data_IF_971986697390
#
_entry.id   IF_971986697390
#
_cell.length_a   1.000
_cell.length_b   1.000
_cell.length_c   1.000
_cell.angle_alpha   90.00
_cell.angle_beta   90.00
_cell.angle_gamma   90.00
#
_symmetry.space_group_name_H-M   'P 1'
#
loop_
_entity.id
_entity.type
_entity.pdbx_description
1 polymer ?
#
# COMPACT_ATOMS: atom_id res chain seq x y z
N UNK A 1 13.75 1.46 -16.81
CA UNK A 1 12.79 0.45 -17.18
C UNK A 1 11.25 0.73 -18.17
N UNK A 2 11.06 0.46 -19.14
CA UNK A 2 9.87 1.00 -20.16
C UNK A 2 8.73 0.45 -19.66
N UNK A 3 8.32 0.19 -18.97
CA UNK A 3 7.36 -0.08 -17.99
C UNK A 3 6.57 -1.57 -18.96
N UNK A 4 5.65 -1.95 -18.75
CA UNK A 4 4.74 -2.83 -19.54
C UNK A 4 3.15 -2.96 -19.66
N UNK A 5 2.74 -2.60 -20.69
CA UNK A 5 1.09 -2.88 -20.73
C UNK A 5 0.47 -4.14 -19.73
N UNK A 6 -0.22 -3.54 -19.24
CA UNK A 6 -1.28 -4.62 -18.61
C UNK A 6 -2.61 -4.17 -18.77
N UNK A 7 -3.71 -5.23 -18.78
CA UNK A 7 -5.41 -4.95 -18.75
C UNK A 7 -5.48 -4.42 -17.56
N UNK A 8 -6.42 -3.65 -17.74
CA UNK A 8 -7.06 -2.92 -16.45
C UNK A 8 -8.61 -2.91 -16.46
N UNK A 9 -9.67 -3.39 -15.74
CA UNK A 9 -10.91 -3.75 -16.40
C UNK A 9 -11.19 -2.05 -16.15
N UNK A 10 -12.89 -2.13 -17.18
CA UNK A 10 -13.72 -1.20 -17.28
C UNK A 10 -13.70 -0.18 -15.94
N UNK A 11 -14.05 -1.19 -14.88
CA UNK A 11 -14.01 -0.69 -13.55
C UNK A 11 -12.84 0.49 -13.09
N UNK A 12 -11.67 -0.03 -13.24
CA UNK A 12 -10.58 0.01 -12.79
C UNK A 12 -10.30 1.74 -13.70
N UNK A 13 -10.69 1.45 -15.03
CA UNK A 13 -10.28 2.83 -16.29
C UNK A 13 -11.07 3.74 -15.22
N UNK A 14 -12.47 3.39 -15.41
CA UNK A 14 -13.62 4.15 -14.81
C UNK A 14 -13.13 5.27 -13.48
N UNK A 15 -12.51 4.74 -12.11
CA UNK A 15 -11.91 4.83 -10.95
C UNK A 15 -10.67 6.09 -11.20
N UNK A 16 -10.09 5.21 -12.08
CA UNK A 16 -8.32 6.09 -12.80
C UNK A 16 -9.01 7.78 -13.46
N UNK A 17 -9.65 7.54 -14.67
CA UNK A 17 -10.34 8.58 -15.03
C UNK A 17 -10.99 9.80 -14.12
N UNK A 18 -12.05 9.05 -12.96
CA UNK A 18 -11.91 10.63 -11.98
C UNK A 18 -11.35 10.50 -11.05
N UNK A 19 -10.46 9.75 -10.82
CA UNK A 19 -8.91 10.41 -9.91
C UNK A 19 -8.33 11.11 -10.85
N UNK A 20 -8.16 11.03 -12.06
CA UNK A 20 -7.48 11.92 -13.01
C UNK A 20 -7.93 12.90 -12.99
N UNK A 21 -8.95 13.84 -13.17
CA UNK A 21 -9.88 14.66 -13.13
C UNK A 21 -9.48 15.11 -11.63
N UNK A 22 -10.41 14.52 -10.65
CA UNK A 22 -10.23 15.48 -9.29
C UNK A 22 -8.89 15.86 -8.91
N UNK A 23 -7.59 15.05 -9.69
CA UNK A 23 -6.19 15.31 -9.39
C UNK A 23 -5.53 16.18 -10.24
N UNK A 24 -6.08 16.78 -11.32
CA UNK A 24 -5.61 17.32 -12.70
C UNK A 24 -4.15 17.02 -12.61
N UNK A 25 -3.96 15.51 -12.79
CA UNK A 25 -2.93 14.72 -12.86
C UNK A 25 -2.67 14.74 -14.82
N UNK A 26 -2.18 15.65 -15.55
CA UNK A 26 -2.07 15.58 -17.04
C UNK A 26 -1.15 14.35 -17.68
N UNK A 27 0.14 14.84 -16.96
CA UNK A 27 1.40 13.94 -17.28
C UNK A 27 2.21 12.86 -15.85
N UNK A 28 3.16 12.06 -16.30
CA UNK A 28 3.65 11.39 -15.03
C UNK A 28 3.32 10.61 -14.09
N UNK A 29 3.63 10.20 -13.17
CA UNK A 29 2.74 9.06 -12.31
C UNK A 29 1.73 9.38 -11.70
N UNK A 30 0.51 8.34 -11.97
CA UNK A 30 -0.92 8.65 -11.60
C UNK A 30 -0.67 8.54 -10.21
N UNK A 31 0.13 7.69 -9.57
CA UNK A 31 0.59 7.22 -8.22
C UNK A 31 1.94 8.42 -7.83
N UNK A 32 1.61 9.16 -6.80
CA UNK A 32 2.61 10.42 -6.24
C UNK A 32 2.67 9.64 -5.17
N UNK A 33 3.83 10.32 -4.82
CA UNK A 33 4.76 10.02 -3.54
C UNK A 33 3.77 11.48 -2.67
N UNK A 34 3.32 11.02 -1.68
CA UNK A 34 2.70 12.44 -0.44
C UNK A 34 4.35 11.95 0.57
N UNK A 35 4.42 13.56 0.87
CA UNK A 35 5.29 14.28 1.63
C UNK A 35 4.36 14.35 3.16
N UNK A 36 4.85 14.36 4.20
CA UNK A 36 4.17 14.86 5.20
C UNK A 36 5.03 15.60 5.97
N UNK A 37 4.86 16.04 6.22
CA UNK A 37 5.48 17.46 7.46
C UNK A 37 4.44 17.21 8.45
N UNK A 38 5.30 16.75 9.77
CA UNK A 38 4.38 16.92 11.31
C UNK A 38 5.23 18.07 12.27
N UNK A 39 4.47 18.76 12.42
CA UNK A 39 5.04 20.10 13.75
C UNK A 39 4.05 19.44 14.47
N UNK A 40 4.93 19.32 15.87
CA UNK A 40 4.17 18.94 17.21
C UNK A 40 3.90 20.33 17.89
N UNK A 41 2.95 20.12 18.56
CA UNK A 41 2.51 21.30 19.25
C UNK A 41 3.75 21.69 20.18
N UNK A 42 3.95 23.56 20.78
CA UNK A 42 5.22 24.29 20.96
C UNK A 42 4.36 25.01 21.77
N UNK A 43 4.13 24.77 23.30
CA UNK A 43 4.32 25.50 23.94
C UNK A 43 4.50 27.18 24.17
N UNK A 44 4.23 28.26 24.15
CA UNK A 44 4.53 29.78 24.53
C UNK A 44 6.08 29.50 25.89
N UNK A 45 6.79 30.47 25.00
CA UNK A 45 7.87 30.85 26.11
C UNK A 45 8.35 31.74 26.38
N UNK A 46 7.84 31.94 27.57
CA UNK A 46 7.48 33.75 27.99
C UNK A 46 9.14 34.22 28.15
N UNK A 47 9.11 35.89 27.87
CA UNK A 47 10.16 36.60 27.42
C UNK A 47 10.76 36.63 28.82
N UNK A 48 12.85 36.25 28.60
CA UNK A 48 13.68 36.38 29.80
C UNK A 48 13.96 37.58 30.04
N UNK A 49 14.43 38.18 30.94
CA UNK A 49 14.76 39.03 31.61
C UNK A 49 16.35 38.67 31.38
N UNK A 50 17.13 39.89 30.59
CA UNK A 50 18.56 39.65 30.71
C UNK A 50 19.52 38.71 31.81
N UNK A 51 18.95 39.16 32.88
CA UNK A 51 19.88 38.75 34.04
C UNK A 51 19.52 37.27 33.76
N UNK A 52 18.41 36.89 34.22
CA UNK A 52 17.66 36.00 33.92
C UNK A 52 18.34 34.62 33.55
N UNK A 53 19.23 35.35 32.55
CA UNK A 53 19.20 33.99 31.02
C UNK A 53 20.56 33.69 31.52
N UNK A 54 20.87 32.59 31.58
CA UNK A 54 22.36 31.37 31.74
C UNK A 54 23.24 31.91 30.99
N UNK A 55 24.31 31.86 31.47
CA UNK A 55 25.65 33.25 30.56
C UNK A 55 25.97 32.53 29.34
N UNK A 56 26.05 31.46 29.44
CA UNK A 56 26.67 30.58 28.13
C UNK A 56 25.67 31.04 26.76
N UNK A 57 24.21 31.11 27.04
CA UNK A 57 23.21 31.35 26.53
C UNK A 57 22.67 32.47 26.06
N UNK A 58 23.33 33.54 26.62
CA UNK A 58 23.07 35.37 26.56
C UNK A 58 23.35 36.03 25.10
N UNK A 59 23.81 35.17 24.73
CA UNK A 59 24.57 35.86 22.89
C UNK A 59 22.98 35.50 22.22
N UNK A 60 21.99 34.75 22.72
CA UNK A 60 20.61 34.14 21.78
C UNK A 60 19.59 35.30 22.41
N UNK A 61 19.57 36.80 21.79
CA UNK A 61 18.93 38.12 21.82
C UNK A 61 17.06 36.82 21.78
N UNK A 62 17.04 36.56 21.16
CA UNK A 62 15.77 35.93 21.39
C UNK A 62 15.15 35.38 22.31
N UNK A 63 15.26 35.14 22.77
CA UNK A 63 14.74 34.50 24.49
C UNK A 63 15.07 35.78 25.39
N UNK A 64 14.99 36.78 25.02
CA UNK A 64 14.41 38.54 25.41
C UNK A 64 12.80 38.63 24.98
N UNK A 65 12.61 38.54 23.81
CA UNK A 65 11.56 38.16 23.31
C UNK A 65 10.24 37.03 23.53
N UNK A 66 10.87 36.04 24.07
CA UNK A 66 9.91 34.53 24.12
C UNK A 66 9.37 34.03 22.95
N UNK A 67 9.13 33.12 23.02
CA UNK A 67 8.42 32.90 21.40
C UNK A 67 6.93 31.92 21.77
N UNK A 68 5.86 32.47 20.89
CA UNK A 68 4.65 32.20 20.94
C UNK A 68 3.96 31.10 20.65
N UNK A 69 2.98 30.63 21.52
CA UNK A 69 2.50 28.71 21.43
C UNK A 69 2.23 28.45 19.39
N UNK A 70 3.06 27.61 19.07
CA UNK A 70 2.57 27.13 17.57
C UNK A 70 1.99 25.60 17.74
N UNK A 71 0.63 25.61 17.15
CA UNK A 71 -0.41 24.33 16.99
C UNK A 71 0.51 23.36 16.08
N UNK A 72 -0.15 22.05 17.10
CA UNK A 72 0.66 21.43 15.87
C UNK A 72 -0.45 21.28 14.78
N UNK A 73 0.76 21.26 13.71
CA UNK A 73 0.20 20.93 12.54
C UNK A 73 0.69 19.46 11.47
N UNK A 74 -0.25 19.23 10.45
CA UNK A 74 0.60 18.54 9.74
C UNK A 74 0.02 19.10 8.44
N UNK A 75 0.98 19.16 7.47
CA UNK A 75 1.25 19.71 5.65
C UNK A 75 1.16 18.16 5.06
N UNK A 76 0.69 17.93 4.06
CA UNK A 76 0.54 17.02 2.99
C UNK A 76 1.06 17.77 1.67
N UNK A 77 2.48 17.35 0.90
CA UNK A 77 2.84 17.76 0.28
C UNK A 77 2.85 16.41 -0.86
N UNK A 78 1.92 16.64 -2.09
CA UNK A 78 2.11 15.54 -3.64
C UNK A 78 3.55 16.08 -4.30
N UNK A 79 4.20 15.23 -4.52
CA UNK A 79 5.65 15.25 -4.68
C UNK A 79 5.38 14.57 -6.61
N UNK A 80 6.29 14.77 -7.50
CA UNK A 80 5.95 14.86 -8.63
C UNK A 80 7.03 12.94 -9.24
N UNK A 81 7.21 12.44 -8.14
CA UNK A 81 8.12 11.33 -8.37
C UNK A 81 6.98 10.05 -8.21
N UNK A 82 7.05 9.07 -8.62
CA UNK A 82 6.19 7.79 -8.68
C UNK A 82 6.19 7.28 -6.67
N UNK A 83 5.11 6.52 -6.64
CA UNK A 83 4.91 6.08 -5.15
C UNK A 83 6.30 4.58 -5.02
N UNK A 84 6.80 4.70 -4.14
CA UNK A 84 7.77 4.22 -3.99
C UNK A 84 7.28 2.80 -3.39
N UNK A 85 7.55 1.57 -3.49
CA UNK A 85 7.60 -0.20 -3.39
C UNK A 85 6.82 0.20 -1.71
N UNK A 86 7.09 0.95 -1.29
CA UNK A 86 6.77 0.88 0.70
C UNK A 86 5.56 1.45 0.33
N UNK A 87 5.46 2.65 -0.07
CA UNK A 87 4.39 3.56 -0.03
C UNK A 87 3.11 2.41 -0.64
N UNK A 88 3.25 1.65 -1.90
CA UNK A 88 2.60 0.80 -2.12
C UNK A 88 1.76 -0.35 -1.56
N UNK A 89 3.27 -1.14 -0.68
CA UNK A 89 2.50 -1.68 0.25
C UNK A 89 1.76 -1.16 1.82
N UNK A 90 2.07 -0.03 1.68
CA UNK A 90 1.48 0.67 3.04
C UNK A 90 0.22 0.91 2.40
N UNK A 91 -0.56 1.47 1.64
CA UNK A 91 -1.97 0.98 0.57
C UNK A 91 -2.19 -0.33 0.86
N UNK A 92 -1.55 -1.42 0.52
CA UNK A 92 -2.37 -2.40 0.62
C UNK A 92 -2.64 -3.22 2.02
N UNK A 93 -1.64 -2.70 3.20
CA UNK A 93 -1.62 -2.80 4.64
C UNK A 93 -2.97 -2.29 5.32
N UNK A 94 -3.17 -1.45 4.85
CA UNK A 94 -4.17 -0.27 5.03
C UNK A 94 -5.49 -0.64 4.43
N UNK A 95 -5.44 -1.18 3.68
CA UNK A 95 -6.70 -1.89 2.88
C UNK A 95 -7.31 -2.98 3.65
N UNK A 96 -6.20 -4.16 4.09
CA UNK A 96 -6.00 -5.08 4.54
C UNK A 96 -6.67 -5.03 6.12
N UNK A 97 -6.46 -3.95 6.80
CA UNK A 97 -6.85 -3.53 8.23
C UNK A 97 -8.10 -3.05 8.05
N UNK A 98 -8.14 -2.70 7.20
CA UNK A 98 -9.79 -1.79 6.65
C UNK A 98 -10.49 -2.72 6.59
N UNK A 99 -10.53 -4.08 6.03
CA UNK A 99 -11.18 -5.55 5.39
C UNK A 99 -11.61 -6.02 7.27
N UNK A 100 -10.59 -6.13 7.39
CA UNK A 100 -10.89 -6.58 9.01
C UNK A 100 -11.59 -5.88 9.85
N UNK A 101 -11.22 -4.85 9.83
CA UNK A 101 -12.25 -3.92 10.72
C UNK A 101 -13.82 -3.79 10.04
N UNK A 102 -13.92 -3.78 9.10
CA UNK A 102 -16.01 -4.37 8.47
C UNK A 102 -16.03 -5.75 8.66
N UNK A 103 -15.40 -6.29 9.31
CA UNK A 103 -15.85 -7.90 9.22
C UNK A 103 -15.29 -8.74 7.75
N UNK A 104 -14.80 -8.34 7.03
CA UNK A 104 -14.65 -8.73 5.64
C UNK A 104 -13.30 -9.77 6.13
N UNK A 105 -12.75 -10.48 6.79
CA UNK A 105 -11.60 -10.95 7.20
C UNK A 105 -11.81 -11.31 8.35
N UNK A 106 -12.46 -12.96 8.78
CA UNK A 106 -12.16 -13.69 10.40
C UNK A 106 -10.49 -13.86 10.46
N UNK A 107 -10.16 -13.33 11.64
CA UNK A 107 -8.40 -13.97 12.37
C UNK A 107 -8.88 -13.33 13.31
N UNK A 108 -8.14 -14.20 14.22
CA UNK A 108 -7.47 -13.81 15.88
C UNK A 108 -6.84 -12.74 15.57
N UNK A 109 -7.60 -11.44 16.83
CA UNK A 109 -7.11 -9.94 16.51
C UNK A 109 -5.83 -9.66 16.72
N UNK A 110 -5.21 -10.60 17.20
CA UNK A 110 -3.75 -10.65 18.30
C UNK A 110 -2.66 -10.98 16.85
N UNK A 111 -3.39 -11.62 15.91
CA UNK A 111 -2.75 -11.90 14.40
C UNK A 111 -2.54 -10.63 13.12
N UNK A 112 -3.72 -10.27 13.41
CA UNK A 112 -4.35 -8.88 12.73
C UNK A 112 -2.91 -8.16 11.65
N UNK A 113 -1.89 -7.66 13.02
CA UNK A 113 -1.13 -6.40 12.86
C UNK A 113 0.00 -7.66 11.84
N UNK A 114 0.12 -8.70 12.47
CA UNK A 114 1.43 -9.60 11.64
C UNK A 114 1.60 -10.06 10.39
N UNK A 115 0.21 -10.66 9.87
CA UNK A 115 -0.06 -10.61 8.55
C UNK A 115 -0.46 -9.37 8.10
N UNK A 116 -0.54 -8.32 8.17
CA UNK A 116 -0.94 -7.13 7.61
C UNK A 116 0.53 -6.79 6.74
N UNK A 117 1.34 -6.73 8.39
CA UNK A 117 3.00 -6.24 7.92
C UNK A 117 3.63 -7.46 6.90
N UNK A 118 3.33 -8.51 6.70
CA UNK A 118 3.48 -9.42 5.75
C UNK A 118 3.03 -9.00 4.25
N UNK A 119 2.20 -8.56 4.24
CA UNK A 119 1.58 -8.07 3.09
C UNK A 119 2.28 -7.68 2.46
N UNK A 120 2.61 -7.60 0.63
CA UNK A 120 3.33 -6.76 -0.55
C UNK A 120 2.92 -6.52 -1.67
N UNK A 121 2.86 -6.40 -2.57
CA UNK A 121 3.00 -6.61 -4.34
C UNK A 121 3.13 -7.45 -4.57
N UNK A 122 3.84 -8.42 -4.21
CA UNK A 122 4.05 -9.94 -4.45
C UNK A 122 3.43 -10.73 -3.75
N UNK A 123 2.54 -10.48 -2.47
CA UNK A 123 1.03 -11.41 -2.21
C UNK A 123 0.01 -11.10 -3.13
N UNK A 124 0.03 -10.03 -3.82
CA UNK A 124 -0.87 -9.17 -4.90
C UNK A 124 -1.22 -10.35 -6.04
N UNK A 125 -0.14 -10.48 -6.58
CA UNK A 125 0.33 -11.16 -7.56
C UNK A 125 0.03 -13.19 -7.46
N UNK A 126 0.22 -13.51 -6.65
CA UNK A 126 0.31 -15.01 -6.03
C UNK A 126 -1.50 -14.91 -5.19
N UNK A 127 -2.52 -14.34 -5.20
CA UNK A 127 -3.55 -13.79 -4.83
C UNK A 127 -4.53 -13.74 -5.79
N UNK A 128 -3.82 -13.53 -6.86
CA UNK A 128 -4.53 -13.47 -8.68
C UNK A 128 -4.23 -14.53 -9.12
N UNK A 129 -3.08 -15.48 -9.15
CA UNK A 129 -2.33 -16.75 -9.67
C UNK A 129 -3.62 -17.53 -9.05
N UNK A 130 -4.18 -17.52 -7.53
CA UNK A 130 -4.73 -18.33 -6.55
C UNK A 130 -6.12 -18.90 -7.31
N UNK A 131 -6.90 -17.17 -7.60
CA UNK A 131 -7.75 -16.38 -8.13
C UNK A 131 -8.13 -17.85 -9.31
N UNK A 132 -7.31 -17.44 -10.09
CA UNK A 132 -6.95 -17.63 -11.82
C UNK A 132 -7.41 -19.38 -11.93
N UNK A 133 -6.51 -19.88 -10.99
CA UNK A 133 -6.39 -21.44 -10.66
C UNK A 133 -8.05 -21.82 -10.22
N UNK A 134 -8.23 -21.06 -9.15
CA UNK A 134 -9.71 -21.37 -8.99
C UNK A 134 -10.67 -21.85 -9.70
N UNK A 135 -10.29 -20.26 -10.99
CA UNK A 135 -11.58 -20.35 -12.10
C UNK A 135 -11.23 -21.38 -12.78
N UNK A 136 -10.22 -22.15 -13.01
CA UNK A 136 -9.99 -23.43 -13.52
C UNK A 136 -8.88 -23.07 -14.70
N UNK A 137 -8.27 -21.68 -14.49
CA UNK A 137 -7.37 -21.76 -15.79
C UNK A 137 -5.95 -22.21 -15.61
N UNK A 138 -5.43 -22.53 -16.78
CA UNK A 138 -4.03 -23.36 -16.48
C UNK A 138 -2.73 -22.29 -16.27
N UNK A 139 -1.90 -23.09 -16.07
CA UNK A 139 -0.71 -22.69 -15.24
C UNK A 139 -0.06 -21.95 -16.35
N UNK A 140 0.37 -22.26 -18.05
CA UNK A 140 0.69 -21.78 -19.22
C UNK A 140 0.35 -20.30 -19.24
N UNK A 141 -1.13 -20.17 -19.35
CA UNK A 141 -1.36 -19.51 -19.40
C UNK A 141 -1.65 -17.95 -18.77
N UNK A 142 -1.87 -18.52 -17.36
CA UNK A 142 -0.88 -17.57 -15.80
C UNK A 142 0.08 -17.23 -15.88
N UNK A 143 0.93 -18.46 -16.37
CA UNK A 143 2.11 -17.57 -16.35
C UNK A 143 2.25 -16.19 -17.38
N UNK A 144 1.93 -16.70 -18.91
CA UNK A 144 1.71 -15.62 -19.82
C UNK A 144 1.24 -14.49 -19.42
N UNK A 145 0.01 -14.68 -18.76
CA UNK A 145 -0.90 -12.95 -18.83
C UNK A 145 -0.43 -12.49 -17.15
N UNK A 146 0.49 -12.98 -16.19
CA UNK A 146 0.81 -12.21 -14.74
C UNK A 146 2.29 -12.65 -15.12
N UNK A 147 2.96 -13.02 -16.48
CA UNK A 147 4.54 -12.76 -16.24
C UNK A 147 5.23 -13.41 -15.95
N UNK A 148 4.81 -14.56 -15.06
CA UNK A 148 6.11 -15.62 -14.30
C UNK A 148 7.04 -15.97 -15.49
N UNK A 149 8.28 -16.43 -14.65
CA UNK A 149 9.45 -16.46 -15.80
C UNK A 149 9.11 -18.21 -16.20
N UNK A 150 8.25 -18.92 -15.51
CA UNK A 150 7.81 -20.21 -15.90
C UNK A 150 6.44 -20.81 -15.39
N UNK A 151 5.90 -21.33 -16.15
CA UNK A 151 4.77 -22.19 -16.09
C UNK A 151 4.96 -23.12 -14.41
N UNK A 152 5.65 -23.58 -14.19
CA UNK A 152 6.18 -24.25 -13.03
C UNK A 152 6.44 -23.19 -11.33
N UNK A 153 6.83 -21.89 -11.78
CA UNK A 153 6.53 -20.76 -10.77
C UNK A 153 4.74 -20.76 -10.48
N UNK A 154 3.64 -20.39 -11.50
CA UNK A 154 2.55 -20.23 -11.44
C UNK A 154 2.38 -21.41 -10.11
N UNK A 155 2.11 -22.89 -11.02
CA UNK A 155 1.81 -24.06 -10.49
C UNK A 155 2.25 -23.77 -8.85
N UNK A 156 3.36 -23.76 -8.45
CA UNK A 156 4.10 -23.70 -7.00
C UNK A 156 2.86 -23.09 -6.04
N UNK A 157 2.40 -21.88 -7.09
CA UNK A 157 1.19 -20.80 -6.06
C UNK A 157 -0.16 -21.52 -6.26
N UNK A 158 -0.60 -22.20 -7.15
CA UNK A 158 -1.75 -23.13 -6.87
C UNK A 158 -2.05 -24.34 -6.45
N UNK A 159 -0.37 -24.63 -5.95
CA UNK A 159 -0.35 -26.31 -5.45
C UNK A 159 -1.48 -26.14 -4.26
N UNK A 160 -1.87 -25.45 -3.35
CA UNK A 160 -2.56 -26.02 -2.27
C UNK A 160 -4.17 -25.90 -2.42
N UNK A 161 -4.28 -24.84 -3.80
CA UNK A 161 -5.73 -25.42 -4.43
C UNK A 161 -5.76 -26.34 -4.81
N UNK A 162 -5.11 -26.88 -5.72
CA UNK A 162 -5.71 -28.30 -6.77
C UNK A 162 -5.35 -29.56 -6.11
N UNK A 163 -4.92 -29.69 -4.30
CA UNK A 163 -5.57 -29.97 -3.46
C UNK A 163 -6.69 -30.56 -3.49
N UNK A 164 -7.78 -30.00 -4.01
CA UNK A 164 -9.31 -30.05 -4.38
C UNK A 164 -10.01 -29.80 -6.19
N UNK A 165 -8.90 -30.04 -6.57
CA UNK A 165 -8.93 -30.00 -7.89
C UNK A 165 -8.41 -31.17 -8.89
N UNK A 166 -7.67 -31.87 -8.17
CA UNK A 166 -7.87 -33.07 -9.10
C UNK A 166 -8.17 -33.52 -10.17
N UNK A 167 -7.39 -33.20 -11.75
CA UNK A 167 -7.74 -33.52 -13.20
C UNK A 167 -8.18 -35.13 -13.16
N UNK A 168 -7.61 -36.00 -11.90
CA UNK A 168 -8.16 -37.69 -12.10
C UNK A 168 -9.95 -37.24 -11.45
N UNK A 169 -9.75 -36.50 -10.65
CA UNK A 169 -10.49 -36.72 -9.61
C UNK A 169 -11.96 -35.69 -10.80
N UNK A 170 -11.74 -34.93 -11.63
CA UNK A 170 -12.95 -34.04 -12.18
C UNK A 170 -12.85 -35.06 -13.80
N UNK A 171 -11.98 -36.00 -13.92
CA UNK A 171 -12.38 -37.20 -14.82
C UNK A 171 -13.28 -38.00 -14.57
N UNK A 172 -12.93 -38.59 -13.45
CA UNK A 172 -13.73 -39.35 -12.60
C UNK A 172 -15.28 -39.03 -12.56
N UNK A 173 -15.75 -37.78 -11.91
CA UNK A 173 -16.75 -37.17 -11.78
C UNK A 173 -17.28 -37.34 -13.39
N UNK A 174 -16.82 -37.00 -14.05
CA UNK A 174 -17.62 -36.79 -15.60
C UNK A 174 -18.02 -38.32 -16.16
N UNK A 175 -16.65 -39.57 -15.80
CA UNK A 175 -17.26 -40.71 -16.53
C UNK A 175 -18.00 -41.28 -15.33
N UNK A 176 -18.79 -40.95 -14.18
CA UNK A 176 -19.09 -41.39 -13.49
C UNK A 176 -21.02 -40.71 -13.51
N UNK A 177 -20.84 -39.82 -14.37
CA UNK A 177 -22.42 -39.28 -15.02
C UNK A 177 -22.55 -39.82 -16.25
#
# INVERSE_FOLDING_TARGET
>A
GQGAWGWLSADTMRRVGAWLVASAITEGPVFRRVGVDRRRLRAAVPPMAYEAIPGHTRHWQEKLKGKKAEPARTVYTVGTVSLSRQGVNGIYRRVALSAFDQGLVEMPIAKVEEAARALSSHSMRVGLTQDLFAAGEDGVGIAQALRWSSPSTALRYGRKLAARSNVAARVLSRIRA
#
